data_IF_063704583463
#
_entry.id   IF_063704583463
#
_cell.length_a   1.000
_cell.length_b   1.000
_cell.length_c   1.000
_cell.angle_alpha   90.00
_cell.angle_beta   90.00
_cell.angle_gamma   90.00
#
_symmetry.space_group_name_H-M   'P 1'
#
loop_
_entity.id
_entity.type
_entity.pdbx_description
1 polymer ?
#
# COMPACT_ATOMS: atom_id res chain seq x y z
N UNK A 1 -9.12 -16.09 -19.62
CA UNK A 1 -8.45 -16.78 -18.11
C UNK A 1 -7.69 -18.01 -18.38
N UNK A 2 -6.35 -18.15 -17.70
CA UNK A 2 -5.59 -18.86 -17.92
C UNK A 2 -5.90 -20.41 -17.18
N UNK A 3 -5.94 -21.59 -17.76
CA UNK A 3 -6.32 -22.61 -17.57
C UNK A 3 -5.88 -23.20 -16.11
N UNK A 4 -6.58 -23.34 -15.08
CA UNK A 4 -5.96 -23.53 -13.76
C UNK A 4 -4.23 -24.80 -13.71
N UNK A 5 -5.01 -25.49 -14.75
CA UNK A 5 -3.93 -26.98 -15.09
C UNK A 5 -2.74 -26.28 -15.31
N UNK A 6 -2.48 -25.20 -16.91
CA UNK A 6 -1.55 -24.54 -16.98
C UNK A 6 -0.88 -23.59 -16.07
N UNK A 7 -1.48 -23.19 -14.96
CA UNK A 7 -0.53 -22.46 -14.09
C UNK A 7 -0.26 -23.26 -12.66
N UNK A 8 -0.48 -24.74 -12.74
CA UNK A 8 0.02 -25.43 -11.72
C UNK A 8 1.54 -26.09 -12.59
N UNK A 9 1.19 -26.31 -13.94
CA UNK A 9 2.57 -26.92 -14.23
C UNK A 9 3.37 -25.54 -14.53
N UNK A 10 3.17 -24.78 -15.03
CA UNK A 10 3.75 -23.45 -14.84
C UNK A 10 5.10 -23.72 -13.15
N UNK A 11 3.91 -23.33 -12.02
CA UNK A 11 4.45 -23.62 -10.57
C UNK A 11 5.45 -24.92 -10.37
N UNK A 12 4.59 -25.85 -10.59
CA UNK A 12 5.69 -27.53 -10.76
C UNK A 12 6.95 -26.97 -11.56
N UNK A 13 7.12 -26.48 -12.93
CA UNK A 13 8.16 -26.36 -13.87
C UNK A 13 8.67 -25.67 -13.10
N UNK A 14 8.42 -24.47 -12.93
CA UNK A 14 9.39 -23.75 -11.57
C UNK A 14 10.15 -23.93 -10.53
N UNK A 15 9.13 -24.70 -9.96
CA UNK A 15 9.75 -25.63 -8.75
C UNK A 15 10.52 -26.55 -9.30
N UNK A 16 10.29 -27.55 -10.06
CA UNK A 16 11.44 -28.44 -10.80
C UNK A 16 12.38 -27.78 -11.45
N UNK A 17 12.47 -26.41 -11.45
CA UNK A 17 13.83 -26.05 -12.22
C UNK A 17 14.82 -25.62 -10.86
N UNK A 18 13.93 -24.87 -9.61
CA UNK A 18 15.14 -24.79 -8.71
C UNK A 18 15.56 -25.80 -8.04
N UNK A 19 14.59 -27.14 -7.75
CA UNK A 19 15.02 -28.59 -7.11
C UNK A 19 15.77 -29.35 -8.14
N UNK A 20 16.04 -28.88 -9.49
CA UNK A 20 16.69 -29.39 -10.27
C UNK A 20 18.20 -28.97 -10.37
N UNK A 21 18.17 -27.44 -9.70
CA UNK A 21 19.99 -26.83 -9.63
C UNK A 21 20.33 -27.52 -8.56
N UNK A 22 19.43 -27.71 -7.29
CA UNK A 22 19.73 -28.37 -6.06
C UNK A 22 20.39 -30.22 -6.77
N UNK A 23 19.70 -30.35 -7.35
CA UNK A 23 19.93 -32.31 -7.57
C UNK A 23 20.76 -32.44 -8.65
N UNK A 24 21.04 -31.33 -9.62
CA UNK A 24 21.94 -31.82 -10.76
C UNK A 24 23.32 -31.77 -9.87
N UNK A 25 23.75 -30.89 -8.80
CA UNK A 25 24.66 -30.54 -8.11
C UNK A 25 24.92 -31.99 -7.15
N UNK A 26 24.11 -32.50 -6.75
CA UNK A 26 24.16 -33.92 -5.67
C UNK A 26 24.89 -35.16 -6.57
N UNK A 27 24.51 -34.94 -8.11
CA UNK A 27 25.13 -35.89 -8.84
C UNK A 27 26.48 -35.51 -9.17
N UNK A 28 27.16 -33.72 -9.10
CA UNK A 28 28.41 -33.51 -9.85
C UNK A 28 29.55 -33.67 -8.71
N UNK A 29 28.73 -33.54 -7.24
CA UNK A 29 29.22 -33.70 -6.05
C UNK A 29 30.04 -35.14 -5.39
N UNK A 30 29.08 -36.12 -5.91
CA UNK A 30 29.53 -37.35 -5.94
C UNK A 30 31.19 -37.99 -6.12
N UNK A 31 31.40 -37.14 -7.51
CA UNK A 31 32.53 -37.87 -7.77
C UNK A 31 33.65 -36.85 -7.04
N UNK A 32 34.64 -36.99 -6.00
CA UNK A 32 35.36 -36.65 -5.13
C UNK A 32 36.15 -35.21 -4.85
N UNK A 33 35.64 -34.32 -4.41
CA UNK A 33 36.65 -33.70 -3.69
C UNK A 33 36.39 -32.71 -2.64
N UNK A 34 36.85 -32.52 -1.71
CA UNK A 34 36.21 -31.79 -0.36
C UNK A 34 35.92 -29.94 -0.94
N UNK A 35 35.10 -29.32 -0.11
CA UNK A 35 34.94 -28.14 0.13
C UNK A 35 34.72 -27.44 -0.79
N UNK A 36 33.35 -27.17 -1.59
CA UNK A 36 33.03 -26.46 -2.27
C UNK A 36 32.22 -25.26 -2.23
N UNK A 37 31.40 -25.30 -0.86
CA UNK A 37 29.90 -24.27 -0.60
C UNK A 37 30.19 -23.19 -1.13
N UNK A 38 31.61 -22.40 -1.27
CA UNK A 38 31.46 -20.59 -1.39
C UNK A 38 31.22 -20.68 -2.92
N UNK A 39 31.79 -21.46 -3.82
CA UNK A 39 31.81 -21.46 -5.46
C UNK A 39 30.25 -22.02 -6.34
N UNK A 40 29.48 -22.77 -5.14
CA UNK A 40 28.40 -22.90 -5.08
C UNK A 40 26.98 -21.96 -5.20
N UNK A 41 27.21 -21.42 -4.46
CA UNK A 41 26.71 -19.65 -4.02
C UNK A 41 27.01 -18.96 -5.00
N UNK A 42 27.79 -18.48 -5.40
CA UNK A 42 28.59 -18.01 -6.40
C UNK A 42 27.33 -18.39 -7.91
N UNK A 43 28.08 -19.47 -8.15
CA UNK A 43 27.52 -19.64 -9.29
C UNK A 43 25.89 -19.71 -9.94
N UNK A 44 25.30 -20.19 -8.41
CA UNK A 44 23.66 -19.93 -8.56
C UNK A 44 23.03 -18.50 -8.54
N UNK A 45 23.88 -17.65 -7.65
CA UNK A 45 24.07 -16.52 -7.94
C UNK A 45 23.82 -16.28 -9.24
N UNK A 46 25.20 -15.94 -9.94
CA UNK A 46 25.11 -16.11 -11.52
C UNK A 46 24.30 -15.99 -12.05
N UNK A 47 23.89 -17.53 -12.18
CA UNK A 47 22.80 -17.71 -13.45
C UNK A 47 21.25 -17.64 -12.72
N UNK A 48 20.96 -17.64 -11.35
CA UNK A 48 20.22 -16.78 -11.17
C UNK A 48 19.56 -15.51 -11.94
N UNK A 49 20.87 -14.73 -11.64
CA UNK A 49 20.99 -13.09 -11.93
C UNK A 49 20.60 -12.73 -13.46
N UNK A 50 21.20 -13.83 -14.34
CA UNK A 50 21.04 -14.36 -15.72
C UNK A 50 20.12 -14.49 -16.41
N UNK A 51 19.23 -15.34 -15.30
CA UNK A 51 17.62 -15.53 -15.47
C UNK A 51 17.15 -14.69 -15.21
N UNK A 52 16.65 -13.74 -14.38
CA UNK A 52 16.27 -12.96 -13.88
C UNK A 52 16.30 -11.57 -15.00
N UNK A 53 17.45 -11.29 -15.23
CA UNK A 53 17.75 -10.15 -16.13
C UNK A 53 16.91 -10.68 -17.77
N UNK A 54 16.84 -11.30 -18.23
CA UNK A 54 16.69 -12.81 -19.27
C UNK A 54 15.06 -12.09 -18.90
N UNK A 55 14.23 -12.80 -18.26
CA UNK A 55 13.17 -13.01 -17.57
C UNK A 55 12.39 -11.24 -17.77
N UNK A 56 13.00 -10.50 -17.28
CA UNK A 56 12.80 -9.14 -16.83
C UNK A 56 12.61 -7.98 -18.61
N UNK A 57 13.69 -8.79 -19.39
CA UNK A 57 13.74 -8.10 -20.56
C UNK A 57 12.45 -8.34 -21.80
N UNK A 58 12.10 -10.12 -21.38
CA UNK A 58 11.52 -10.54 -22.23
C UNK A 58 9.69 -10.50 -22.18
N UNK A 59 9.76 -10.54 -20.55
CA UNK A 59 7.99 -10.39 -20.29
C UNK A 59 8.04 -9.04 -20.00
N UNK A 60 7.14 -7.80 -21.53
CA UNK A 60 6.82 -7.04 -21.19
C UNK A 60 5.38 -6.28 -20.75
N UNK A 61 4.66 -7.64 -20.69
CA UNK A 61 3.25 -7.63 -20.93
C UNK A 61 2.69 -7.54 -19.29
N UNK A 62 1.67 -6.38 -19.24
CA UNK A 62 1.40 -6.18 -17.31
C UNK A 62 0.73 -7.62 -17.00
N UNK A 63 -0.39 -8.03 -17.94
CA UNK A 63 -0.90 -9.35 -17.42
C UNK A 63 -0.03 -10.29 -17.00
N UNK A 64 0.57 -10.50 -18.03
CA UNK A 64 1.78 -12.11 -18.24
C UNK A 64 2.58 -11.46 -17.06
N UNK A 65 3.73 -10.80 -16.77
CA UNK A 65 4.59 -10.22 -15.36
C UNK A 65 3.38 -10.76 -14.16
N UNK A 66 1.98 -10.03 -14.11
CA UNK A 66 1.06 -10.69 -12.99
C UNK A 66 1.01 -11.94 -13.07
N UNK A 67 0.75 -12.30 -13.77
CA UNK A 67 0.50 -13.87 -13.62
C UNK A 67 1.74 -14.93 -13.21
N UNK A 68 2.71 -14.20 -13.60
CA UNK A 68 4.12 -15.18 -13.24
C UNK A 68 4.53 -14.86 -11.76
N UNK A 69 4.09 -13.80 -11.83
CA UNK A 69 4.93 -13.75 -9.98
C UNK A 69 3.98 -14.24 -9.48
N UNK A 70 2.75 -14.16 -9.96
CA UNK A 70 1.19 -15.36 -8.64
C UNK A 70 1.13 -16.26 -9.23
N UNK A 71 1.89 -17.34 -10.04
CA UNK A 71 2.14 -18.47 -9.41
C UNK A 71 3.45 -19.03 -8.59
N UNK A 72 4.20 -17.80 -8.36
CA UNK A 72 5.43 -18.23 -7.58
C UNK A 72 4.74 -18.95 -5.95
N UNK A 73 5.48 -20.10 -5.23
CA UNK A 73 4.50 -20.52 -4.58
C UNK A 73 5.25 -19.29 -3.11
N UNK A 74 4.41 -19.06 -2.21
CA UNK A 74 4.57 -17.93 -1.24
C UNK A 74 4.75 -18.63 0.09
N UNK A 75 4.86 -20.33 0.18
CA UNK A 75 4.78 -21.62 0.92
C UNK A 75 5.97 -21.26 2.22
N UNK A 76 7.04 -20.49 1.46
CA UNK A 76 8.41 -20.41 1.86
C UNK A 76 8.79 -19.08 2.62
N UNK A 77 9.09 -18.62 3.21
CA UNK A 77 9.78 -16.99 3.70
C UNK A 77 10.67 -16.17 2.43
N UNK A 78 11.33 -17.65 2.21
CA UNK A 78 12.57 -17.40 0.96
C UNK A 78 11.84 -17.04 -0.67
N UNK A 79 10.84 -18.28 -0.84
CA UNK A 79 10.29 -17.81 -2.06
C UNK A 79 8.77 -16.97 -1.85
N UNK A 80 8.46 -16.19 -0.80
CA UNK A 80 7.71 -15.33 -0.69
C UNK A 80 8.73 -13.79 -1.01
N UNK A 81 10.13 -13.68 -0.32
CA UNK A 81 10.99 -13.07 -1.23
C UNK A 81 11.52 -12.57 -2.20
N UNK A 82 11.26 -13.63 -2.96
CA UNK A 82 12.18 -13.81 -4.56
C UNK A 82 10.32 -13.20 -5.14
N UNK A 83 9.49 -13.28 -4.77
CA UNK A 83 8.55 -13.12 -5.50
C UNK A 83 8.13 -11.55 -5.19
N UNK A 84 8.47 -10.94 -4.00
CA UNK A 84 8.33 -9.54 -3.80
C UNK A 84 9.24 -8.97 -4.36
N UNK A 85 10.42 -9.50 -4.60
CA UNK A 85 11.91 -8.86 -5.33
C UNK A 85 11.31 -8.69 -6.63
N UNK A 86 10.95 -9.69 -7.47
CA UNK A 86 10.49 -9.94 -8.93
C UNK A 86 9.37 -8.85 -9.11
N UNK A 87 8.60 -8.68 -8.06
CA UNK A 87 7.58 -8.07 -8.45
C UNK A 87 8.23 -6.49 -8.83
N UNK A 88 8.91 -6.30 -7.51
CA UNK A 88 9.89 -4.85 -7.61
C UNK A 88 10.09 -4.64 -9.12
N UNK A 89 11.40 -5.53 -9.30
CA UNK A 89 12.16 -5.19 -10.44
C UNK A 89 11.66 -5.29 -11.34
N UNK A 90 10.16 -5.98 -11.59
CA UNK A 90 9.32 -5.89 -13.19
C UNK A 90 8.65 -4.49 -12.86
N UNK A 91 8.63 -3.81 -11.84
CA UNK A 91 8.03 -2.63 -11.70
C UNK A 91 9.21 -1.24 -12.36
N UNK A 92 10.15 -1.14 -11.31
CA UNK A 92 11.01 -0.52 -11.69
C UNK A 92 11.90 -0.56 -13.07
N UNK A 93 12.07 -2.38 -13.75
CA UNK A 93 12.82 -1.88 -15.26
C UNK A 93 12.86 -1.06 -15.93
N UNK A 94 13.77 -0.73 -16.29
CA UNK A 94 15.01 -0.97 -16.45
C UNK A 94 16.20 -0.91 -15.67
N UNK A 95 15.56 -0.07 -14.38
CA UNK A 95 16.24 0.54 -13.19
C UNK A 95 16.35 -0.94 -12.23
N UNK A 96 18.15 -1.25 -11.79
CA UNK A 96 18.48 -2.46 -10.88
C UNK A 96 17.90 -2.42 -9.53
N UNK A 97 17.28 -3.37 -9.19
CA UNK A 97 17.23 -3.60 -7.43
C UNK A 97 18.56 -4.06 -6.80
N UNK A 98 19.09 -3.07 -6.53
CA UNK A 98 20.30 -3.47 -5.64
C UNK A 98 20.39 -3.49 -3.77
N UNK A 99 18.95 -2.98 -3.28
CA UNK A 99 19.03 -2.51 -2.19
C UNK A 99 17.86 -3.71 -1.45
N UNK A 100 18.10 -4.62 -0.17
CA UNK A 100 17.55 -5.42 0.29
C UNK A 100 15.66 -4.94 0.46
N UNK A 101 14.95 -5.76 0.22
CA UNK A 101 13.62 -5.41 0.68
C UNK A 101 13.42 -4.64 1.62
N UNK A 102 13.87 -5.14 2.74
CA UNK A 102 13.71 -4.19 4.07
C UNK A 102 14.22 -2.89 4.21
N UNK A 103 15.10 -2.65 3.38
CA UNK A 103 15.61 -0.87 3.15
C UNK A 103 14.63 -0.11 2.67
N UNK A 104 14.34 1.30 3.63
CA UNK A 104 13.32 2.00 3.61
C UNK A 104 13.49 2.80 1.89
N UNK A 105 14.50 2.75 1.52
CA UNK A 105 14.73 3.28 -0.20
C UNK A 105 13.66 2.52 -0.79
N UNK A 106 13.09 1.45 -0.74
CA UNK A 106 12.52 0.31 -1.64
C UNK A 106 11.46 0.99 -1.78
N UNK A 107 10.18 2.16 -0.41
CA UNK A 107 9.66 2.70 -0.08
C UNK A 107 9.56 4.09 -0.93
N UNK A 108 10.84 4.88 -1.14
CA UNK A 108 11.19 6.00 -2.10
C UNK A 108 11.12 5.70 -3.66
N UNK A 109 12.02 4.25 -3.51
CA UNK A 109 11.43 3.61 -5.06
C UNK A 109 10.32 3.62 -5.71
N UNK A 110 9.99 3.06 -4.61
CA UNK A 110 8.23 2.78 -5.38
C UNK A 110 7.60 4.31 -5.37
N UNK A 111 7.45 5.34 -4.60
CA UNK A 111 7.22 6.46 -4.20
C UNK A 111 7.23 7.48 -5.70
N UNK A 112 8.25 7.01 -5.58
CA UNK A 112 9.36 7.51 -7.29
C UNK A 112 8.29 7.21 -8.58
N UNK A 113 8.56 6.00 -8.63
CA UNK A 113 7.76 5.21 -9.68
C UNK A 113 6.47 5.64 -9.56
N UNK A 114 5.88 5.22 -8.89
CA UNK A 114 4.53 5.81 -8.45
C UNK A 114 3.97 7.29 -9.33
N UNK A 115 5.10 8.02 -8.91
CA UNK A 115 4.70 10.01 -9.28
C UNK A 115 5.21 9.98 -10.79
N UNK A 116 6.18 9.34 -11.05
CA UNK A 116 7.44 9.40 -12.39
C UNK A 116 6.39 8.74 -13.33
N UNK A 117 5.50 7.33 -13.14
CA UNK A 117 5.50 6.38 -14.44
C UNK A 117 4.38 6.69 -14.98
N UNK A 118 4.27 7.59 -16.21
CA UNK A 118 2.67 7.27 -17.39
C UNK A 118 1.44 6.26 -16.88
N UNK A 119 2.64 5.09 -16.61
CA UNK A 119 1.49 3.89 -16.34
C UNK A 119 0.50 3.97 -15.24
N UNK A 120 0.77 4.95 -14.08
CA UNK A 120 -0.28 5.46 -13.06
C UNK A 120 -1.27 6.54 -13.23
N UNK A 121 -0.72 7.46 -14.91
CA UNK A 121 -1.73 8.42 -15.07
C UNK A 121 -2.66 7.81 -16.01
N UNK A 122 -4.07 8.24 -15.25
CA UNK A 122 -5.26 8.14 -15.80
C UNK A 122 -5.42 8.95 -16.86
N UNK A 123 -5.44 8.61 -17.77
CA UNK A 123 -6.10 8.99 -19.44
C UNK A 123 -7.38 8.36 -19.70
N UNK A 124 -8.01 9.07 -21.18
CA UNK A 124 -9.11 8.54 -21.78
C UNK A 124 -8.97 7.11 -22.46
N UNK A 125 -7.06 7.23 -22.57
CA UNK A 125 -6.87 5.67 -23.22
C UNK A 125 -6.43 4.29 -22.83
N UNK A 126 -6.59 4.57 -21.33
CA UNK A 126 -6.10 3.90 -19.97
C UNK A 126 -6.41 2.35 -20.46
N UNK A 127 -5.85 1.50 -20.05
CA UNK A 127 -6.30 0.13 -20.06
C UNK A 127 -6.13 -0.25 -18.63
N UNK A 128 -6.96 -0.02 -18.04
CA UNK A 128 -7.96 -0.33 -16.58
C UNK A 128 -7.29 -2.04 -16.26
N UNK A 129 -7.55 -3.06 -17.04
CA UNK A 129 -6.59 -4.18 -17.04
C UNK A 129 -5.06 -4.42 -16.69
N UNK A 130 -4.48 -3.34 -17.46
CA UNK A 130 -3.32 -2.86 -17.44
C UNK A 130 -2.80 -2.53 -15.70
N UNK A 131 -3.20 -1.33 -15.70
CA UNK A 131 -3.75 -0.19 -14.73
C UNK A 131 -3.62 -1.23 -13.14
N UNK A 132 -4.76 -2.74 -13.52
CA UNK A 132 -5.32 -3.57 -12.32
C UNK A 132 -3.58 -4.22 -11.90
N UNK A 133 -3.19 -4.86 -13.17
CA UNK A 133 -1.98 -5.84 -13.04
C UNK A 133 -0.83 -5.17 -12.39
N UNK A 134 -0.62 -4.22 -12.77
CA UNK A 134 0.48 -3.31 -12.13
C UNK A 134 0.37 -2.82 -10.67
N UNK A 135 -1.01 -2.72 -10.28
CA UNK A 135 -0.94 -2.24 -9.18
C UNK A 135 -1.37 -3.75 -8.18
N UNK A 136 -1.15 -4.80 -8.69
CA UNK A 136 -1.36 -6.24 -8.28
C UNK A 136 0.13 -6.45 -7.87
N UNK A 137 0.73 -6.22 -8.40
CA UNK A 137 2.72 -6.25 -8.68
C UNK A 137 2.91 -5.32 -8.03
N UNK A 138 2.29 -4.10 -6.94
CA UNK A 138 2.91 -3.11 -6.49
C UNK A 138 2.63 -3.39 -4.98
N UNK A 139 1.81 -3.85 -5.19
CA UNK A 139 0.84 -4.39 -3.89
C UNK A 139 1.66 -5.60 -2.99
N UNK A 140 2.34 -6.30 -4.22
CA UNK A 140 3.02 -7.96 -3.82
C UNK A 140 4.43 -6.92 -3.71
N UNK A 141 4.98 -6.05 -4.64
CA UNK A 141 6.39 -5.43 -4.11
C UNK A 141 6.74 -4.78 -2.68
N UNK A 142 5.12 -4.62 -2.37
CA UNK A 142 5.01 -3.26 -1.14
C UNK A 142 5.32 -3.95 -0.16
N UNK A 143 4.74 -5.37 0.10
CA UNK A 143 5.04 -6.39 1.08
C UNK A 143 4.66 -6.40 2.62
N UNK A 144 5.07 -6.96 3.43
CA UNK A 144 5.11 -6.73 4.97
C UNK A 144 5.12 -5.05 5.26
N UNK A 145 6.21 -4.26 4.07
CA UNK A 145 6.70 -3.32 4.51
C UNK A 145 8.07 -3.20 5.15
N UNK A 146 8.71 -2.53 6.21
CA UNK A 146 10.03 -2.90 6.70
C UNK A 146 10.21 -4.18 7.93
N UNK A 147 8.80 -4.63 8.31
CA UNK A 147 9.37 -5.75 8.92
C UNK A 147 9.46 -7.12 8.16
N UNK A 148 10.90 -7.03 8.86
CA UNK A 148 11.28 -8.32 7.91
C UNK A 148 10.87 -9.62 8.25
N UNK A 149 9.91 -10.53 7.10
CA UNK A 149 9.39 -11.56 7.91
C UNK A 149 10.80 -12.48 7.94
N UNK A 150 11.03 -12.92 9.43
CA UNK A 150 12.41 -13.77 9.81
C UNK A 150 11.90 -14.85 9.11
N UNK A 151 13.12 -15.38 7.91
CA UNK A 151 13.33 -16.87 7.66
C UNK A 151 14.21 -17.93 8.81
N UNK A 152 13.17 -18.28 9.29
CA UNK A 152 13.48 -19.51 10.59
C UNK A 152 13.21 -20.95 9.24
N UNK A 153 14.73 -21.14 8.86
CA UNK A 153 15.06 -22.85 8.15
C UNK A 153 13.73 -23.46 9.56
N UNK A 154 13.37 -24.56 9.01
CA UNK A 154 12.38 -25.26 9.68
C UNK A 154 13.39 -26.56 10.55
N UNK A 155 14.62 -25.89 11.28
CA UNK A 155 14.87 -26.99 12.37
C UNK A 155 14.30 -27.90 13.18
N UNK A 156 14.46 -29.12 12.62
CA UNK A 156 13.45 -30.46 13.13
C UNK A 156 12.85 -30.12 14.41
N UNK A 157 11.55 -30.68 15.10
CA UNK A 157 10.66 -30.43 15.71
C UNK A 157 11.13 -30.01 17.00
N UNK A 158 11.55 -28.93 17.92
CA UNK A 158 11.86 -29.07 19.10
C UNK A 158 11.06 -28.55 20.19
N UNK A 159 10.97 -29.73 20.76
CA UNK A 159 10.07 -30.22 22.10
C UNK A 159 9.44 -28.65 22.69
N UNK A 160 8.07 -28.69 22.82
CA UNK A 160 7.68 -27.40 22.83
C UNK A 160 8.16 -26.80 24.23
N UNK A 161 8.98 -26.01 24.33
CA UNK A 161 9.81 -25.63 25.88
C UNK A 161 8.44 -24.11 25.80
N UNK A 162 7.11 -24.65 26.93
CA UNK A 162 6.58 -23.71 27.82
C UNK A 162 7.36 -23.08 28.41
N UNK A 163 7.85 -21.39 27.82
CA UNK A 163 8.95 -20.44 28.24
C UNK A 163 9.45 -19.71 26.90
N UNK A 164 9.49 -20.04 25.74
CA UNK A 164 10.15 -19.30 24.67
C UNK A 164 8.95 -17.45 24.58
N UNK A 165 10.09 -16.55 25.17
CA UNK A 165 9.28 -15.07 25.05
C UNK A 165 8.70 -15.05 24.04
N UNK A 166 8.10 -13.85 24.03
CA UNK A 166 7.36 -13.46 22.27
C UNK A 166 8.52 -12.58 20.79
N UNK A 167 8.60 -13.52 20.91
CA UNK A 167 9.87 -13.25 19.49
C UNK A 167 9.65 -11.44 19.24
N UNK A 168 9.68 -10.33 20.03
CA UNK A 168 9.90 -9.19 19.66
C UNK A 168 10.16 -9.01 18.60
N UNK A 169 9.44 -8.51 17.57
CA UNK A 169 9.70 -8.11 16.21
C UNK A 169 10.82 -6.93 16.52
N UNK A 170 12.35 -6.10 16.02
CA UNK A 170 13.23 -5.36 16.04
C UNK A 170 12.18 -3.99 15.41
N UNK A 171 12.03 -3.22 17.03
CA UNK A 171 11.04 -2.42 16.79
C UNK A 171 12.04 -1.15 16.23
N UNK A 172 12.15 -0.58 14.84
CA UNK A 172 12.84 0.32 14.87
C UNK A 172 12.99 1.51 15.83
N UNK A 173 13.99 2.49 15.63
CA UNK A 173 14.49 3.47 16.02
C UNK A 173 13.02 4.60 15.58
N UNK A 174 12.24 5.25 17.30
CA UNK A 174 10.79 6.30 17.00
C UNK A 174 11.29 7.28 15.93
N UNK A 175 12.16 7.30 15.54
CA UNK A 175 12.45 8.92 14.15
C UNK A 175 12.39 7.98 13.08
N UNK A 176 12.68 6.84 12.38
CA UNK A 176 12.78 6.02 11.59
C UNK A 176 11.53 5.36 11.17
N UNK A 177 10.92 4.88 12.15
CA UNK A 177 9.46 4.55 12.59
C UNK A 177 8.38 5.52 11.78
N UNK A 178 8.67 6.64 12.72
CA UNK A 178 7.64 7.92 11.74
C UNK A 178 7.99 8.02 10.44
N UNK A 179 9.11 8.33 10.14
CA UNK A 179 9.67 8.70 8.38
C UNK A 179 9.38 7.86 7.80
N UNK A 180 8.82 6.55 7.80
CA UNK A 180 8.66 5.15 7.43
C UNK A 180 6.93 5.69 7.18
N UNK A 181 6.41 5.59 8.43
CA UNK A 181 5.05 5.85 8.37
C UNK A 181 4.71 7.16 7.53
N UNK A 182 5.38 8.47 7.63
CA UNK A 182 5.19 9.21 6.61
C UNK A 182 4.99 9.58 4.98
N UNK A 183 6.29 8.20 4.93
CA UNK A 183 6.19 7.77 3.40
C UNK A 183 4.90 6.82 2.99
N UNK A 184 4.61 6.15 3.80
CA UNK A 184 3.55 5.51 3.61
C UNK A 184 2.19 5.66 3.92
N UNK A 185 2.01 6.93 4.67
CA UNK A 185 0.73 7.72 5.04
C UNK A 185 0.86 8.23 3.20
N UNK A 186 1.88 9.10 2.86
CA UNK A 186 2.25 9.45 1.51
C UNK A 186 1.75 8.67 0.27
N UNK A 187 2.04 7.41 0.31
CA UNK A 187 1.35 6.49 -0.61
C UNK A 187 -0.02 6.31 -0.83
N UNK A 188 -0.54 6.24 0.32
CA UNK A 188 -2.08 5.88 0.48
C UNK A 188 -2.74 7.05 0.07
N UNK A 189 -1.82 8.74 0.18
CA UNK A 189 -2.73 9.38 -0.13
C UNK A 189 -2.75 9.33 -2.05
N UNK A 190 -1.73 9.10 -2.72
CA UNK A 190 -1.50 9.38 -3.81
C UNK A 190 -2.25 8.42 -4.52
N UNK A 191 -2.65 6.75 -4.26
CA UNK A 191 -3.40 5.75 -4.19
C UNK A 191 -5.15 6.45 -4.20
N UNK A 192 -5.00 7.03 -3.22
CA UNK A 192 -6.70 7.85 -3.36
C UNK A 192 -6.68 8.70 -4.46
N UNK A 193 -5.61 10.08 -4.76
CA UNK A 193 -5.90 10.26 -6.06
C UNK A 193 -6.20 9.94 -7.38
N UNK A 194 -5.35 8.61 -7.37
CA UNK A 194 -5.38 7.79 -8.33
C UNK A 194 -6.46 7.52 -8.63
N UNK A 195 -6.99 6.82 -7.41
CA UNK A 195 -8.84 6.44 -8.08
C UNK A 195 -9.79 7.43 -7.52
N UNK A 196 -9.48 8.26 -7.62
CA UNK A 196 -10.31 9.40 -7.54
C UNK A 196 -10.23 9.65 -8.94
N UNK A 197 -8.92 10.00 -10.29
CA UNK A 197 -8.68 10.31 -11.33
C UNK A 197 -9.57 9.59 -11.86
N UNK A 198 -10.26 7.82 -11.65
CA UNK A 198 -10.93 7.18 -12.60
C UNK A 198 -12.67 7.42 -12.61
N UNK A 199 -12.95 7.97 -13.68
CA UNK A 199 -14.81 8.82 -13.55
C UNK A 199 -15.31 7.14 -14.30
N UNK A 200 -16.23 6.44 -13.41
CA UNK A 200 -16.65 5.32 -14.10
C UNK A 200 -18.41 6.32 -14.41
N UNK A 201 -18.57 6.24 -15.84
CA UNK A 201 -19.75 7.26 -16.47
C UNK A 201 -20.18 6.24 -17.86
N UNK A 202 -21.64 6.04 -17.42
CA UNK A 202 -22.55 5.34 -18.51
C UNK A 202 -23.58 4.54 -17.68
N UNK A 203 -24.18 3.45 -18.41
CA UNK A 203 -25.13 2.66 -18.30
C UNK A 203 -24.54 1.11 -18.05
N UNK A 204 -23.25 1.14 -18.75
CA UNK A 204 -22.43 -0.01 -18.71
C UNK A 204 -21.50 0.07 -17.96
N UNK A 205 -21.30 -0.56 -16.46
CA UNK A 205 -20.24 -0.30 -15.61
C UNK A 205 -19.25 -1.29 -16.65
N UNK A 206 -17.81 -0.48 -17.11
CA UNK A 206 -17.09 -1.75 -17.52
C UNK A 206 -16.30 -2.60 -16.27
N UNK A 207 -16.23 -3.63 -16.08
CA UNK A 207 -15.82 -4.86 -15.01
C UNK A 207 -14.28 -4.35 -14.77
N UNK A 208 -13.41 -4.06 -15.56
CA UNK A 208 -12.44 -3.78 -15.46
C UNK A 208 -11.87 -2.44 -14.84
N UNK A 209 -12.91 -1.61 -14.67
CA UNK A 209 -12.17 0.08 -13.76
C UNK A 209 -12.84 -0.17 -12.32
N UNK A 210 -14.02 -1.46 -12.05
CA UNK A 210 -14.64 -1.80 -10.83
C UNK A 210 -13.06 -2.42 -10.22
N UNK A 211 -12.77 -3.70 -10.88
CA UNK A 211 -11.83 -4.31 -10.90
C UNK A 211 -10.27 -3.75 -10.24
N UNK A 212 -9.97 -2.33 -11.14
CA UNK A 212 -9.21 -1.16 -10.71
C UNK A 212 -9.06 -0.52 -9.72
N UNK A 213 -10.61 -0.25 -9.01
CA UNK A 213 -10.86 0.80 -7.62
C UNK A 213 -10.58 -0.46 -6.90
N UNK A 214 -11.29 -1.09 -6.62
CA UNK A 214 -11.40 -2.03 -5.91
C UNK A 214 -9.97 -2.51 -5.22
N UNK A 215 -8.74 -2.60 -6.72
CA UNK A 215 -7.41 -2.73 -6.47
C UNK A 215 -6.92 -1.63 -5.37
N UNK A 216 -7.36 -0.72 -5.82
CA UNK A 216 -6.66 0.76 -4.99
C UNK A 216 -7.10 0.63 -4.06
N UNK A 217 -8.23 0.87 -3.58
CA UNK A 217 -9.20 0.93 -2.39
C UNK A 217 -8.77 -0.57 -1.56
N UNK A 218 -8.04 -1.66 -2.17
CA UNK A 218 -7.56 -2.69 -0.77
C UNK A 218 -6.04 -2.68 -0.51
N UNK A 219 -5.45 -1.75 -1.57
CA UNK A 219 -3.85 -1.28 -1.27
C UNK A 219 -3.88 -0.31 -0.22
N UNK A 220 -5.04 0.68 -0.49
CA UNK A 220 -4.93 1.78 0.71
C UNK A 220 -4.99 1.31 1.66
N UNK A 221 -6.26 0.26 1.98
CA UNK A 221 -6.68 -0.14 3.29
C UNK A 221 -5.30 -0.86 4.15
N UNK A 222 -4.92 -1.52 2.98
CA UNK A 222 -3.63 -2.22 3.79
C UNK A 222 -2.48 -1.41 4.28
N UNK A 223 -2.16 -0.31 2.85
CA UNK A 223 -1.16 0.61 3.65
C UNK A 223 -1.15 1.20 4.75
N UNK A 224 -2.52 1.82 5.05
CA UNK A 224 -2.82 2.59 6.44
C UNK A 224 -2.68 1.83 7.61
N UNK A 225 -3.44 0.58 7.47
CA UNK A 225 -3.90 -0.83 8.56
C UNK A 225 -2.50 -1.66 8.93
N UNK A 226 -2.12 -2.35 7.55
CA UNK A 226 -1.11 -3.42 8.15
C UNK A 226 0.44 -3.26 7.67
N UNK A 227 1.06 -2.32 7.14
CA UNK A 227 2.31 -1.50 5.98
C UNK A 227 2.51 -0.38 7.41
N UNK A 228 1.49 0.16 7.72
CA UNK A 228 1.84 1.58 8.66
C UNK A 228 1.97 1.16 9.77
N UNK A 229 3.06 1.23 10.77
CA UNK A 229 3.64 0.57 11.90
C UNK A 229 2.65 1.42 12.81
N UNK A 230 2.56 0.63 13.30
CA UNK A 230 1.13 0.71 14.40
C UNK A 230 -0.14 1.29 13.87
N UNK A 231 -0.42 0.71 12.88
CA UNK A 231 -2.11 0.83 12.10
C UNK A 231 -2.43 2.72 12.03
N UNK A 232 -3.40 2.73 11.01
CA UNK A 232 -3.76 4.19 11.33
C UNK A 232 -4.99 4.12 12.53
N UNK A 233 -4.32 5.48 13.40
CA UNK A 233 -4.78 5.73 14.81
C UNK A 233 -6.34 6.11 14.59
N UNK A 234 -7.09 4.78 14.94
CA UNK A 234 -8.79 5.25 15.11
C UNK A 234 -8.74 5.84 16.34
N UNK A 235 -9.31 6.74 16.11
CA UNK A 235 -9.69 7.72 17.43
C UNK A 235 -11.32 6.34 18.17
N UNK A 236 -11.21 6.15 19.37
CA UNK A 236 -12.36 6.10 19.95
C UNK A 236 -13.11 4.52 19.07
N UNK A 237 -12.49 3.25 18.75
CA UNK A 237 -13.08 2.31 17.83
C UNK A 237 -14.10 1.56 18.87
N UNK A 238 -13.88 1.69 20.40
CA UNK A 238 -14.78 1.29 21.25
C UNK A 238 -15.53 2.30 22.41
N UNK A 239 -14.75 3.28 22.19
CA UNK A 239 -16.14 4.72 22.59
C UNK A 239 -17.30 4.63 22.52
N UNK A 240 -17.97 5.13 23.83
CA UNK A 240 -19.24 4.90 23.53
C UNK A 240 -19.58 7.01 22.80
N UNK A 241 -20.41 6.48 21.85
CA UNK A 241 -20.08 7.37 20.47
C UNK A 241 -21.30 8.54 21.11
N UNK A 242 -21.65 8.98 22.24
CA UNK A 242 -22.79 9.86 22.48
C UNK A 242 -21.92 11.12 22.69
N UNK A 243 -20.91 11.32 23.35
CA UNK A 243 -20.42 12.41 24.21
C UNK A 243 -19.31 13.63 23.76
N UNK A 244 -18.56 12.69 22.53
CA UNK A 244 -16.97 13.39 22.16
C UNK A 244 -17.13 14.20 21.02
N UNK A 245 -17.89 13.49 20.05
CA UNK A 245 -17.95 14.46 18.49
C UNK A 245 -18.19 15.97 18.53
N UNK A 246 -19.91 15.92 19.70
CA UNK A 246 -20.23 17.63 19.79
C UNK A 246 -19.74 18.36 19.99
N UNK A 247 -18.48 17.74 21.26
CA UNK A 247 -17.01 18.34 21.39
C UNK A 247 -16.27 19.00 20.62
N UNK A 248 -15.99 18.62 19.84
CA UNK A 248 -14.68 19.34 18.66
C UNK A 248 -15.62 20.17 18.27
N UNK A 249 -16.68 20.53 17.37
CA UNK A 249 -17.05 21.22 16.30
C UNK A 249 -17.20 22.50 16.97
N UNK A 250 -17.75 22.41 18.38
CA UNK A 250 -17.90 23.87 19.20
C UNK A 250 -16.65 24.64 19.35
N UNK A 251 -15.33 24.12 19.03
CA UNK A 251 -14.08 24.78 19.84
C UNK A 251 -13.56 25.48 18.21
N UNK A 252 -13.91 24.91 17.27
CA UNK A 252 -14.00 26.05 16.38
C UNK A 252 -14.43 27.33 15.81
N UNK A 253 -16.30 26.66 16.60
CA UNK A 253 -17.11 28.04 16.32
C UNK A 253 -16.89 28.95 17.17
N UNK A 254 -16.48 28.78 18.70
CA UNK A 254 -16.30 29.45 19.96
C UNK A 254 -14.97 30.59 19.44
N UNK A 255 -13.92 30.11 18.87
CA UNK A 255 -12.60 30.65 18.45
C UNK A 255 -12.70 32.36 17.66
N UNK A 256 -14.02 32.04 16.80
CA UNK A 256 -14.30 33.31 15.83
C UNK A 256 -15.23 34.24 16.29
N UNK A 257 -15.66 33.91 17.52
CA UNK A 257 -17.08 34.98 18.28
C UNK A 257 -15.76 36.07 19.42
N UNK A 258 -14.22 35.57 20.00
CA UNK A 258 -13.61 36.35 21.19
C UNK A 258 -13.26 37.39 20.38
N UNK A 259 -13.26 38.19 19.15
CA UNK A 259 -12.69 39.09 18.45
C UNK A 259 -13.51 40.31 17.88
N UNK A 260 -14.94 40.31 18.18
CA UNK A 260 -15.96 41.46 18.31
C UNK A 260 -16.20 42.33 19.55
N UNK A 261 -15.15 43.28 20.08
CA UNK A 261 -15.61 44.05 20.72
C UNK A 261 -17.04 44.64 20.17
N UNK A 262 -18.15 45.07 21.63
CA UNK A 262 -19.50 45.02 21.25
C UNK A 262 -19.27 46.69 21.22
N UNK A 263 -19.89 47.35 20.06
CA UNK A 263 -19.88 48.81 19.84
C UNK A 263 -21.75 48.75 19.98
N UNK A 264 -22.18 49.89 20.37
CA UNK A 264 -23.45 50.00 20.85
C UNK A 264 -24.54 49.94 19.76
N UNK A 265 -25.36 49.40 19.19
CA UNK A 265 -26.49 49.24 18.28
C UNK A 265 -27.85 49.63 18.81
N UNK A 266 -27.11 51.31 18.97
CA UNK A 266 -28.99 51.98 18.78
C UNK A 266 -29.88 51.03 17.97
N UNK A 267 -31.06 50.31 18.56
CA UNK A 267 -32.25 49.75 18.13
C UNK A 267 -33.00 50.85 16.67
N UNK A 268 -32.94 50.34 16.14
CA UNK A 268 -33.68 50.82 14.50
C UNK A 268 -35.31 51.31 14.54
N UNK A 269 -36.09 50.27 15.91
CA UNK A 269 -37.42 50.64 15.94
C UNK A 269 -37.13 51.76 17.33
N UNK A 270 -37.50 52.35 17.66
CA UNK A 270 -38.18 53.52 18.33
C UNK A 270 -38.40 54.69 17.41
N UNK A 271 -39.30 54.66 16.90
CA UNK A 271 -40.50 55.53 16.49
C UNK A 271 -41.12 56.68 17.35
N UNK A 272 -40.92 58.19 17.47
CA UNK A 272 -41.36 59.03 17.76
C UNK A 272 -42.53 58.85 18.31
N UNK A 273 -43.12 58.88 19.45
CA UNK A 273 -44.42 59.74 19.79
C UNK A 273 -44.17 60.49 21.24
N UNK A 274 -44.01 61.26 20.87
CA UNK A 274 -43.65 61.69 22.10
C UNK A 274 -44.90 63.28 22.15
N UNK A 275 -45.73 63.34 23.32
CA UNK A 275 -46.43 64.92 23.52
C UNK A 275 -47.68 64.83 23.00
N UNK A 276 -48.83 65.03 24.29
CA UNK A 276 -49.58 65.50 24.26
C UNK A 276 -50.86 65.59 24.35
N UNK A 277 -52.07 65.78 24.76
CA UNK A 277 -53.16 66.64 24.58
C UNK A 277 -54.17 66.98 23.51
N UNK A 278 -55.44 67.11 23.86
CA UNK A 278 -56.32 66.93 24.67
C UNK A 278 -57.56 67.65 24.11
N UNK A 279 -58.90 67.09 24.35
CA UNK A 279 -60.41 67.82 24.13
C UNK A 279 -60.88 68.37 22.54
N UNK A 280 -61.70 67.96 22.00
CA UNK A 280 -62.95 68.24 21.66
C UNK A 280 -62.80 69.80 21.04
N UNK A 281 -63.37 70.03 19.52
CA UNK A 281 -64.56 70.13 19.77
C UNK A 281 -65.26 70.52 18.02
N UNK A 282 -66.28 70.23 17.81
CA UNK A 282 -67.19 69.82 16.55
C UNK A 282 -66.74 70.87 15.35
N UNK A 283 -67.80 70.78 14.05
CA UNK A 283 -67.70 71.35 12.98
C UNK A 283 -67.18 71.75 11.81
N UNK A 284 -68.01 71.13 10.85
CA UNK A 284 -68.82 71.79 9.65
C UNK A 284 -67.81 72.85 9.14
N UNK A 285 -67.51 72.52 7.76
CA UNK A 285 -67.72 72.89 6.40
C UNK A 285 -66.45 72.82 5.74
#
# INVERSE_FOLDING_TARGET
MADAAILHTIQDAMGAIVCSFANNHKLASAVGRPSLQHNIHTLISTQLSDVVSQLLAKVTHPLLQRNLIRSFPTTSPLTAYLQRHLALAFLVHPTPVDVPLSDPKVSDIIYKHMKNSPSFQVNKNTNYSHLAARLALLDIAIGPGLLDVPYQPLSSPTTSEAGSSPVSAPVPASSEVRDFNNQVDALAREFQLLGNSIVEAGAVVDLTIMDTKDSIERLRARLEHAVRIGGKKAHNVFGNDDEDTQLKVSKFFTKRMQNCTPAPLRGIFDGEDDVLSDVADSTNT
#
